data_IF_726562612463
#
_entry.id   IF_726562612463
#
_cell.length_a   1.000
_cell.length_b   1.000
_cell.length_c   1.000
_cell.angle_alpha   90.00
_cell.angle_beta   90.00
_cell.angle_gamma   90.00
#
_symmetry.space_group_name_H-M   'P 1'
#
loop_
_entity.id
_entity.type
_entity.pdbx_description
1 polymer ?
#
# COMPACT_ATOMS: atom_id res chain seq x y z
N UNK A 1 -6.21 -6.09 -27.88
CA UNK A 1 -5.83 -6.09 -26.45
C UNK A 1 -6.67 -6.23 -25.14
N UNK A 2 -6.90 -7.09 -24.47
CA UNK A 2 -7.67 -7.16 -23.50
C UNK A 2 -7.15 -5.74 -22.27
N UNK A 3 -7.84 -5.42 -21.92
CA UNK A 3 -7.52 -4.50 -20.43
C UNK A 3 -6.96 -4.75 -19.56
N UNK A 4 -5.79 -4.37 -19.44
CA UNK A 4 -5.00 -4.95 -17.72
C UNK A 4 -5.67 -4.51 -16.38
N UNK A 5 -6.00 -4.90 -16.35
CA UNK A 5 -6.31 -4.62 -14.55
C UNK A 5 -5.20 -3.95 -13.52
N UNK A 6 -4.93 -3.33 -12.77
CA UNK A 6 -3.62 -2.95 -11.79
C UNK A 6 -4.09 -3.77 -10.62
N UNK A 7 -5.77 -3.66 -10.39
CA UNK A 7 -6.07 -3.89 -8.71
C UNK A 7 -6.98 -4.70 -8.74
N UNK A 8 -7.44 -6.31 -8.50
CA UNK A 8 -8.21 -6.96 -8.62
C UNK A 8 -9.29 -6.59 -7.30
N UNK A 9 -10.46 -6.79 -6.87
CA UNK A 9 -11.17 -6.74 -6.06
C UNK A 9 -12.05 -7.75 -5.73
N UNK A 10 -11.96 -8.89 -5.00
CA UNK A 10 -12.64 -9.73 -4.65
C UNK A 10 -13.51 -9.53 -3.20
N UNK A 11 -14.60 -9.79 -3.52
CA UNK A 11 -15.69 -9.23 -2.61
C UNK A 11 -16.16 -10.57 -1.60
N UNK A 12 -15.70 -10.49 -0.55
CA UNK A 12 -15.96 -11.58 0.38
C UNK A 12 -17.18 -10.99 1.33
N UNK A 13 -18.10 -10.71 1.14
CA UNK A 13 -19.38 -10.15 1.87
C UNK A 13 -20.13 -11.61 2.30
N UNK A 14 -19.89 -12.45 2.11
CA UNK A 14 -20.17 -14.14 2.32
C UNK A 14 -19.41 -15.05 3.55
N UNK A 15 -18.18 -14.24 3.83
CA UNK A 15 -17.23 -15.00 4.36
C UNK A 15 -17.13 -13.92 5.77
N UNK A 16 -16.71 -15.02 7.02
CA UNK A 16 -16.42 -14.16 8.33
C UNK A 16 -15.04 -13.68 8.63
N UNK A 17 -15.01 -12.59 7.56
CA UNK A 17 -13.53 -11.44 7.91
C UNK A 17 -13.06 -10.66 8.77
N UNK A 18 -14.87 -11.33 9.92
CA UNK A 18 -14.46 -10.50 11.19
C UNK A 18 -13.34 -11.66 12.19
N UNK A 19 -13.28 -12.53 11.72
CA UNK A 19 -12.43 -13.86 12.68
C UNK A 19 -10.81 -13.39 12.35
N UNK A 20 -10.06 -13.17 13.27
CA UNK A 20 -8.65 -12.54 12.70
C UNK A 20 -7.87 -13.68 12.39
N UNK A 21 -8.00 -15.03 12.35
CA UNK A 21 -7.23 -15.89 12.48
C UNK A 21 -6.99 -16.18 10.99
N UNK A 22 -8.14 -16.13 10.54
CA UNK A 22 -8.54 -16.43 9.08
C UNK A 22 -8.46 -14.89 8.13
N UNK A 23 -8.13 -13.80 8.30
CA UNK A 23 -7.42 -12.60 7.83
C UNK A 23 -5.88 -13.01 8.16
N UNK A 24 -5.43 -13.29 9.15
CA UNK A 24 -4.37 -13.71 8.97
C UNK A 24 -2.74 -14.98 8.29
N UNK A 25 -4.21 -15.90 8.46
CA UNK A 25 -4.06 -17.08 7.16
C UNK A 25 -4.29 -16.33 5.75
N UNK A 26 -5.10 -15.79 5.23
CA UNK A 26 -4.79 -14.96 4.18
C UNK A 26 -3.67 -14.03 3.51
N UNK A 27 -2.98 -13.38 4.77
CA UNK A 27 -2.30 -12.89 4.79
C UNK A 27 -0.80 -13.65 4.42
N UNK A 28 -0.83 -13.75 5.40
CA UNK A 28 0.56 -15.56 5.15
C UNK A 28 0.40 -15.76 3.89
N UNK A 29 -0.34 -15.93 2.93
CA UNK A 29 -0.59 -16.50 1.62
C UNK A 29 -0.57 -15.74 0.80
N UNK A 30 -1.16 -14.50 0.43
CA UNK A 30 -1.37 -13.83 -0.19
C UNK A 30 -0.80 -12.62 -0.33
N UNK A 31 -0.41 -11.85 -1.09
CA UNK A 31 -0.61 -10.08 -1.24
C UNK A 31 -1.41 -9.47 -1.17
N UNK A 32 -2.09 -9.13 -0.04
CA UNK A 32 -3.95 -8.75 -0.93
C UNK A 32 -3.97 -7.86 0.78
N UNK A 33 -4.60 -6.35 0.28
CA UNK A 33 -5.07 -5.29 1.37
C UNK A 33 -6.42 -6.11 1.83
N UNK A 34 -7.39 -6.14 2.85
CA UNK A 34 -8.46 -6.13 3.69
C UNK A 34 -9.34 -5.21 3.70
N UNK A 35 -10.10 -4.43 3.36
CA UNK A 35 -10.98 -3.39 3.50
C UNK A 35 -12.35 -3.57 3.63
N UNK A 36 -12.53 -3.47 4.76
CA UNK A 36 -14.37 -3.79 4.71
C UNK A 36 -14.13 -5.01 4.92
N UNK A 37 -15.27 -5.73 3.27
CA UNK A 37 -15.87 -7.23 3.10
C UNK A 37 -14.95 -7.33 1.92
N UNK A 38 -14.05 -7.06 1.51
CA UNK A 38 -12.98 -6.70 0.10
C UNK A 38 -11.84 -7.26 0.38
N UNK A 39 -11.45 -7.81 -0.66
CA UNK A 39 -10.19 -8.12 -0.85
C UNK A 39 -9.37 -7.57 -2.11
N UNK A 40 -8.34 -6.99 -1.85
CA UNK A 40 -7.59 -6.16 -3.04
C UNK A 40 -6.58 -6.74 -3.45
N UNK A 41 -6.30 -7.28 -4.60
CA UNK A 41 -4.40 -7.88 -4.76
C UNK A 41 -4.34 -6.73 -6.04
N UNK A 42 -3.01 -6.03 -5.64
CA UNK A 42 -2.20 -5.36 -6.40
C UNK A 42 -1.13 -5.73 -7.45
N UNK A 43 -1.26 -5.91 -8.70
CA UNK A 43 -0.43 -6.56 -9.65
C UNK A 43 0.66 -5.28 -9.77
N UNK A 44 1.55 -4.92 -9.25
CA UNK A 44 2.90 -4.39 -9.07
C UNK A 44 3.49 -5.09 -10.25
N UNK A 45 4.10 -4.34 -11.34
CA UNK A 45 4.72 -4.98 -11.92
C UNK A 45 6.91 -4.41 -11.90
N UNK A 46 7.54 -5.18 -12.63
CA UNK A 46 8.59 -4.92 -12.55
C UNK A 46 9.53 -3.41 -12.31
N UNK A 47 9.07 -2.32 -13.08
CA UNK A 47 9.22 -0.86 -12.47
C UNK A 47 8.67 -0.31 -11.01
N UNK A 48 6.97 -0.71 -10.71
CA UNK A 48 7.22 -0.34 -9.53
C UNK A 48 7.99 -1.22 -8.19
N UNK A 49 7.76 -2.35 -8.80
CA UNK A 49 8.83 -2.91 -7.14
C UNK A 49 10.45 -2.83 -7.68
N UNK A 50 10.64 -2.13 -8.49
CA UNK A 50 12.44 -1.48 -8.55
C UNK A 50 12.42 -0.42 -7.99
N UNK A 51 11.14 0.64 -7.86
CA UNK A 51 10.92 2.00 -7.01
C UNK A 51 10.73 1.34 -5.78
N UNK A 52 10.05 0.79 -5.32
CA UNK A 52 9.45 0.07 -4.10
C UNK A 52 10.96 -0.24 -3.71
N UNK A 53 11.76 -0.62 -3.93
CA UNK A 53 13.10 -1.59 -3.45
C UNK A 53 13.99 -0.24 -3.13
N UNK A 54 14.03 0.80 -4.46
CA UNK A 54 15.25 1.81 -4.11
C UNK A 54 14.77 2.89 -3.45
N UNK A 55 13.61 3.07 -2.96
CA UNK A 55 12.57 4.03 -2.15
C UNK A 55 13.10 3.43 -0.56
N UNK A 56 12.76 1.99 -0.29
CA UNK A 56 13.30 1.44 0.83
C UNK A 56 14.77 1.53 1.46
N UNK A 57 15.69 1.22 0.27
CA UNK A 57 16.93 1.47 0.44
C UNK A 57 17.51 2.54 0.96
N UNK A 58 17.02 3.46 0.15
CA UNK A 58 17.39 5.11 0.46
C UNK A 58 16.71 5.58 2.02
N UNK A 59 15.70 5.14 2.63
CA UNK A 59 15.50 5.74 4.04
C UNK A 59 16.17 4.32 4.66
N UNK A 60 16.92 3.66 4.29
CA UNK A 60 17.71 2.76 5.37
C UNK A 60 18.76 3.21 5.56
N UNK A 61 19.56 4.03 4.50
CA UNK A 61 20.52 4.38 4.11
C UNK A 61 20.36 5.37 4.80
N UNK A 62 19.53 5.96 4.72
CA UNK A 62 18.96 7.80 5.37
C UNK A 62 18.97 7.33 6.83
N UNK A 63 18.39 6.66 7.51
CA UNK A 63 18.39 6.37 9.18
C UNK A 63 18.19 4.65 9.01
N UNK A 64 19.36 4.22 9.74
CA UNK A 64 19.49 3.05 9.92
C UNK A 64 18.58 2.59 11.19
N UNK A 65 17.98 3.34 12.32
CA UNK A 65 17.29 3.14 13.22
C UNK A 65 15.64 2.98 12.78
N UNK A 66 15.36 3.59 11.64
CA UNK A 66 13.87 3.73 11.48
C UNK A 66 13.80 1.70 10.56
N UNK A 67 12.10 1.94 10.84
CA UNK A 67 11.73 0.16 10.85
C UNK A 67 11.56 0.50 9.11
N UNK A 68 11.83 -0.11 7.80
CA UNK A 68 11.36 0.30 6.83
C UNK A 68 11.03 -0.65 6.11
N UNK A 69 10.13 -0.66 5.44
CA UNK A 69 9.70 -2.34 4.64
C UNK A 69 8.74 -1.75 3.61
N UNK A 70 8.67 -2.81 2.85
CA UNK A 70 7.77 -2.88 1.66
C UNK A 70 6.38 -3.96 1.63
N UNK A 71 5.62 -3.74 1.26
CA UNK A 71 4.40 -4.47 0.86
C UNK A 71 4.02 -5.37 2.20
N UNK A 72 3.99 -4.74 4.07
CA UNK A 72 4.13 -5.10 5.11
C UNK A 72 2.86 -4.75 5.33
N UNK A 73 1.84 -5.97 6.03
CA UNK A 73 0.55 -5.09 6.93
C UNK A 73 0.93 -4.36 8.04
N UNK A 74 -0.25 -3.27 7.87
CA UNK A 74 -0.90 -2.56 9.64
C UNK A 74 -1.90 -2.48 9.19
N UNK A 75 -2.36 -2.30 10.28
CA UNK A 75 -3.84 -2.32 10.61
C UNK A 75 -4.55 -0.88 11.06
N UNK A 76 -5.40 -0.51 10.56
CA UNK A 76 -6.60 0.79 10.51
C UNK A 76 -7.96 0.78 10.51
N UNK A 77 -8.30 0.82 11.94
CA UNK A 77 -10.04 0.94 11.32
C UNK A 77 -10.40 -0.41 11.26
N UNK A 78 -9.98 -1.42 12.03
CA UNK A 78 -10.09 -2.70 11.23
C UNK A 78 -9.93 -3.33 10.16
N UNK A 79 -9.60 -2.42 9.10
CA UNK A 79 -9.13 -2.67 7.79
C UNK A 79 -7.07 -3.08 8.28
N UNK A 80 -7.22 -3.67 7.16
CA UNK A 80 -5.37 -4.53 6.91
C UNK A 80 -5.35 -3.95 5.01
N UNK A 81 -4.42 -2.94 5.52
CA UNK A 81 -3.58 -1.86 4.23
C UNK A 81 -2.08 -2.16 4.31
N UNK A 82 -1.82 -2.30 2.91
CA UNK A 82 -0.38 -2.34 2.66
C UNK A 82 0.19 -1.13 1.85
N UNK A 83 1.47 -0.35 2.45
CA UNK A 83 2.00 0.58 1.71
C UNK A 83 2.88 -0.06 0.73
N UNK A 84 2.76 0.44 -0.05
CA UNK A 84 4.13 0.03 -1.71
C UNK A 84 5.23 -0.14 -0.42
N UNK A 85 5.70 1.46 0.46
CA UNK A 85 6.41 1.65 0.54
C UNK A 85 6.37 1.99 2.46
N UNK A 86 6.55 1.10 3.16
CA UNK A 86 6.55 2.40 5.21
C UNK A 86 7.37 2.53 5.71
N UNK A 87 7.76 3.13 5.74
CA UNK A 87 8.80 3.76 6.64
C UNK A 87 7.99 4.08 8.67
N UNK A 88 8.61 3.71 8.88
CA UNK A 88 8.42 3.71 11.09
C UNK A 88 9.58 3.86 11.83
N UNK A 89 9.67 5.70 11.70
CA UNK A 89 10.51 5.85 12.92
C UNK A 89 10.38 5.29 14.16
N UNK A 90 10.11 4.18 14.75
CA UNK A 90 9.85 3.70 15.79
C UNK A 90 9.43 2.34 15.00
N UNK A 91 10.16 1.17 14.98
CA UNK A 91 10.28 0.04 14.22
C UNK A 91 9.02 -0.70 14.88
N UNK A 92 8.03 -1.64 14.03
CA UNK A 92 6.96 -2.42 15.32
C UNK A 92 7.81 -3.50 15.78
N UNK A 93 7.34 -3.97 16.58
CA UNK A 93 7.83 -4.87 17.95
C UNK A 93 7.66 -6.40 16.86
N UNK A 94 8.48 -7.36 17.38
CA UNK A 94 8.61 -8.75 16.68
C UNK A 94 6.98 -9.90 16.75
N UNK A 95 6.60 -9.04 17.78
CA UNK A 95 4.72 -9.50 17.29
C UNK A 95 4.16 -8.76 16.55
N UNK A 96 4.26 -7.92 16.36
CA UNK A 96 3.94 -6.82 15.26
C UNK A 96 4.06 -7.52 14.60
N UNK A 97 5.36 -7.66 13.77
CA UNK A 97 6.18 -8.36 12.52
C UNK A 97 5.73 -9.44 12.13
N UNK A 98 5.22 -10.68 13.01
CA UNK A 98 4.89 -11.85 12.97
C UNK A 98 3.68 -12.14 12.59
N UNK A 99 3.08 -11.70 13.43
CA UNK A 99 1.29 -11.51 13.44
C UNK A 99 0.78 -10.21 13.21
N UNK A 100 1.27 -9.68 12.23
CA UNK A 100 0.50 -7.76 12.00
C UNK A 100 -1.05 -7.38 12.33
N UNK A 101 -1.80 -8.58 12.21
CA UNK A 101 -3.41 -8.32 11.87
C UNK A 101 -3.44 -8.66 13.56
N UNK A 102 -2.97 -9.47 14.21
CA UNK A 102 -3.57 -9.79 15.53
C UNK A 102 -3.09 -8.77 16.47
N UNK A 103 -1.73 -8.65 16.25
CA UNK A 103 -1.07 -7.46 17.17
C UNK A 103 -1.19 -5.74 16.98
N UNK A 104 -1.94 -5.56 15.55
CA UNK A 104 -2.33 -4.45 15.49
C UNK A 104 -0.84 -3.80 15.39
N UNK A 105 -0.33 -4.07 13.84
CA UNK A 105 0.99 -3.65 13.50
C UNK A 105 0.20 -2.06 12.62
N UNK A 106 0.93 -0.93 13.20
CA UNK A 106 0.77 0.01 13.47
C UNK A 106 0.52 0.79 11.67
N UNK A 107 0.22 1.76 11.58
CA UNK A 107 0.55 2.29 10.15
C UNK A 107 2.04 3.06 10.53
N UNK A 108 3.05 3.38 9.25
CA UNK A 108 3.89 3.87 9.33
C UNK A 108 4.10 5.61 9.36
N UNK A 109 4.96 6.23 9.69
CA UNK A 109 4.94 7.30 10.14
C UNK A 109 5.09 8.10 8.58
N UNK A 110 5.39 7.50 7.54
CA UNK A 110 5.45 7.55 6.02
C UNK A 110 5.21 6.80 5.09
N UNK A 111 3.83 6.65 4.43
CA UNK A 111 3.19 6.00 3.39
C UNK A 111 3.28 6.65 2.45
N UNK A 112 4.35 5.74 1.62
CA UNK A 112 4.42 5.96 -0.01
C UNK A 112 3.64 4.92 -0.82
N UNK A 113 2.65 5.79 -1.34
CA UNK A 113 1.77 4.54 -2.71
C UNK A 113 2.56 5.02 -3.92
N UNK A 114 3.14 4.08 -4.89
CA UNK A 114 3.49 4.17 -5.99
C UNK A 114 2.10 3.27 -7.43
N UNK A 115 1.87 4.28 -7.98
CA UNK A 115 0.83 3.93 -8.74
C UNK A 115 1.23 4.32 -10.54
N UNK A 116 0.85 3.54 -11.23
CA UNK A 116 0.45 4.23 -12.65
C UNK A 116 -0.36 5.59 -12.78
N UNK A 117 0.04 6.10 -13.32
CA UNK A 117 -0.69 7.14 -14.03
C UNK A 117 -2.03 6.79 -14.86
N UNK A 118 -3.21 6.08 -14.58
CA UNK A 118 -4.00 5.47 -15.31
C UNK A 118 -5.17 5.32 -14.12
N UNK A 119 -6.58 5.34 -14.36
CA UNK A 119 -7.60 5.67 -13.58
C UNK A 119 -7.69 4.53 -12.58
N UNK A 120 -7.45 2.78 -12.74
CA UNK A 120 -7.66 2.30 -11.98
C UNK A 120 -6.66 2.21 -10.71
N UNK A 121 -5.76 2.25 -10.98
CA UNK A 121 -4.00 2.17 -10.18
C UNK A 121 -4.48 3.09 -9.08
N UNK A 122 -4.17 4.91 -10.15
CA UNK A 122 -4.00 5.87 -9.50
C UNK A 122 -5.49 6.01 -8.56
N UNK A 123 -6.98 6.00 -8.43
CA UNK A 123 -7.97 6.01 -8.00
C UNK A 123 -8.23 5.19 -6.82
N UNK A 124 -7.45 4.11 -6.78
CA UNK A 124 -7.08 2.95 -5.71
C UNK A 124 -6.27 3.50 -5.14
N UNK A 125 -5.19 3.95 -5.01
CA UNK A 125 -3.97 4.48 -4.00
C UNK A 125 -4.73 6.14 -3.38
N UNK A 126 -5.23 6.84 -4.28
CA UNK A 126 -5.42 7.69 -3.39
C UNK A 126 -6.97 7.53 -2.53
N UNK A 127 -8.10 6.99 -3.02
CA UNK A 127 -9.21 6.49 -2.10
C UNK A 127 -8.99 5.39 -0.82
N UNK A 128 -7.39 5.04 -0.97
CA UNK A 128 -6.94 4.17 0.21
C UNK A 128 -6.46 5.19 0.71
N UNK A 129 -5.52 6.02 0.54
CA UNK A 129 -5.39 7.18 1.25
C UNK A 129 -6.17 8.22 2.05
N UNK A 130 -7.17 8.48 1.43
CA UNK A 130 -8.45 9.21 1.99
C UNK A 130 -9.29 8.53 2.85
N UNK A 131 -9.47 7.16 2.73
CA UNK A 131 -10.11 6.31 4.19
C UNK A 131 -8.86 5.90 5.20
N UNK A 132 -7.77 6.03 4.88
CA UNK A 132 -6.69 6.26 5.71
C UNK A 132 -6.58 7.22 6.60
N UNK A 133 -6.59 8.70 6.28
CA UNK A 133 -6.94 9.61 6.66
C UNK A 133 -7.86 10.21 7.36
N UNK A 134 -9.08 9.52 7.12
CA UNK A 134 -10.36 9.58 8.33
C UNK A 134 -9.82 8.90 9.53
N UNK A 135 -9.42 7.93 9.97
CA UNK A 135 -8.57 7.19 11.01
C UNK A 135 -7.07 7.54 11.52
N UNK A 136 -6.30 8.63 11.25
CA UNK A 136 -5.41 8.66 11.78
C UNK A 136 -4.56 9.84 10.62
N UNK A 137 -4.30 10.78 11.00
CA UNK A 137 -3.81 12.17 10.74
C UNK A 137 -2.28 12.39 10.89
N UNK A 138 -1.68 11.61 11.97
CA UNK A 138 -0.22 11.85 12.10
C UNK A 138 0.94 10.68 11.11
N UNK A 139 0.30 10.57 10.12
CA UNK A 139 0.88 9.66 8.66
C UNK A 139 1.27 11.08 7.73
N UNK A 140 2.81 11.05 7.25
CA UNK A 140 2.82 11.54 5.61
C UNK A 140 2.62 10.88 4.73
N UNK A 141 2.36 11.06 3.46
CA UNK A 141 1.73 10.73 2.49
C UNK A 141 2.16 11.31 1.38
N UNK A 142 3.23 10.28 1.07
CA UNK A 142 3.60 10.46 -0.62
C UNK A 142 3.67 9.74 -1.62
N UNK A 143 2.60 10.36 -3.43
CA UNK A 143 2.10 9.56 -3.80
C UNK A 143 3.33 9.54 -5.23
N UNK A 144 3.72 8.75 -5.60
CA UNK A 144 4.26 8.74 -7.11
C UNK A 144 3.98 8.29 -8.00
N UNK A 145 3.19 8.80 -9.10
CA UNK A 145 2.98 8.50 -10.10
C UNK A 145 3.70 8.44 -11.39
N UNK A 146 3.71 7.06 -11.78
CA UNK A 146 4.52 6.73 -12.82
C UNK A 146 3.31 6.93 -14.36
N UNK A 147 4.30 7.58 -15.27
CA UNK A 147 3.55 7.58 -16.51
C UNK A 147 3.10 6.03 -16.84
N UNK A 148 2.03 5.86 -17.19
CA UNK A 148 1.25 4.44 -18.11
C UNK A 148 1.47 4.74 -19.59
N UNK A 149 2.51 4.80 -19.87
CA UNK A 149 2.45 4.74 -21.63
C UNK A 149 3.53 4.26 -22.24
N UNK A 150 3.19 3.59 -23.38
CA UNK A 150 4.28 3.37 -24.79
C UNK A 150 3.92 4.62 -25.53
N UNK A 151 3.64 5.93 -25.25
CA UNK A 151 3.93 7.25 -25.63
C UNK A 151 4.29 8.46 -25.07
N UNK A 152 5.16 8.87 -25.31
CA UNK A 152 5.74 10.18 -24.53
C UNK A 152 5.01 10.88 -23.79
N UNK A 153 5.56 10.99 -23.08
CA UNK A 153 4.83 12.50 -21.52
C UNK A 153 4.53 13.13 -22.32
N UNK A 154 3.37 14.10 -23.19
CA UNK A 154 3.05 15.41 -23.76
C UNK A 154 3.46 16.04 -22.61
N UNK A 155 4.30 17.11 -22.61
CA UNK A 155 4.18 18.08 -21.84
C UNK A 155 3.16 19.19 -21.40
N UNK A 156 2.93 19.36 -20.14
CA UNK A 156 1.52 20.01 -19.57
C UNK A 156 2.13 21.32 -20.63
N UNK A 157 0.68 21.69 -21.55
CA UNK A 157 0.16 22.28 -22.06
C UNK A 157 0.22 23.94 -21.05
N UNK A 158 -0.02 23.83 -20.13
CA UNK A 158 -0.24 24.97 -19.15
C UNK A 158 0.73 24.45 -18.42
N UNK A 159 1.83 24.77 -18.17
CA UNK A 159 2.96 24.86 -16.72
C UNK A 159 3.06 25.63 -15.85
N UNK A 160 2.21 26.86 -15.97
CA UNK A 160 2.02 28.39 -15.36
C UNK A 160 0.40 28.34 -15.03
N UNK A 161 -0.27 27.92 -15.02
CA UNK A 161 -1.81 27.85 -14.05
C UNK A 161 -1.25 27.17 -12.96
#
# INVERSE_FOLDING_TARGET
PEKKEDVAKISLSTYKLDNINIREAIHERYDVEIIGKDLFIKYDGYYKERIHRKLANSAEIHNPNWGVEVNVICVIGNNNFRPDVGIWFQKPTFAQGTRPIANLCPPPNVWIEVFYNRDQDRSHALSKIDLIQQHSTNIEYVGIAIPYAVNPIHQNQNPWI
#
